data_IF_847741306218
#
_entry.id   IF_847741306218
#
_cell.length_a   1.000
_cell.length_b   1.000
_cell.length_c   1.000
_cell.angle_alpha   90.00
_cell.angle_beta   90.00
_cell.angle_gamma   90.00
#
_symmetry.space_group_name_H-M   'P 1'
#
loop_
_entity.id
_entity.type
_entity.pdbx_description
1 polymer ?
#
# COMPACT_ATOMS: atom_id res chain seq x y z
N UNK A 1 19.34 -24.56 -1.86
CA UNK A 1 18.81 -25.19 -2.99
C UNK A 1 17.39 -25.28 -3.65
N UNK A 2 17.67 -24.43 -4.71
CA UNK A 2 16.29 -23.85 -5.09
C UNK A 2 15.45 -25.48 -6.15
N UNK A 3 14.27 -25.88 -5.79
CA UNK A 3 13.77 -26.84 -6.16
C UNK A 3 13.69 -28.13 -5.20
N UNK A 4 13.87 -27.78 -3.87
CA UNK A 4 13.57 -28.63 -2.93
C UNK A 4 12.37 -28.67 -2.09
N UNK A 5 11.47 -27.91 -2.72
CA UNK A 5 9.65 -28.00 -2.66
C UNK A 5 9.23 -27.01 -1.60
N UNK A 6 10.17 -25.95 -1.51
CA UNK A 6 9.66 -24.80 -0.17
C UNK A 6 8.36 -23.95 -0.87
N UNK A 7 8.27 -23.59 -1.90
CA UNK A 7 7.62 -22.94 -3.12
C UNK A 7 5.82 -24.20 -2.24
N UNK A 8 6.09 -25.33 -3.33
CA UNK A 8 4.97 -26.43 -3.21
C UNK A 8 5.16 -26.40 -2.12
N UNK A 9 5.28 -27.00 -0.47
CA UNK A 9 5.01 -26.90 0.97
C UNK A 9 4.22 -25.45 1.27
N UNK A 10 4.64 -24.21 0.78
CA UNK A 10 4.54 -22.91 1.77
C UNK A 10 3.48 -22.20 0.11
N UNK A 11 2.97 -22.33 -0.64
CA UNK A 11 2.80 -21.34 -1.53
C UNK A 11 1.46 -22.22 -2.21
N UNK A 12 1.90 -23.03 -2.73
CA UNK A 12 1.05 -24.66 -3.02
C UNK A 12 0.25 -25.76 -2.39
N UNK A 13 0.22 -25.37 -1.19
CA UNK A 13 0.08 -26.08 0.19
C UNK A 13 -0.74 -25.55 0.94
N UNK A 14 0.04 -25.33 2.22
CA UNK A 14 0.13 -23.98 3.28
C UNK A 14 -1.23 -23.37 3.17
N UNK A 15 -0.62 -22.29 2.59
CA UNK A 15 -1.22 -21.20 2.00
C UNK A 15 -2.88 -21.24 1.47
N UNK A 16 -2.89 -21.82 0.54
CA UNK A 16 -4.44 -22.00 -0.31
C UNK A 16 -5.56 -22.72 0.74
N UNK A 17 -4.66 -23.55 1.65
CA UNK A 17 -5.76 -24.07 2.98
C UNK A 17 -5.81 -23.60 3.88
N UNK A 18 -4.86 -22.63 4.56
CA UNK A 18 -5.21 -21.38 5.34
C UNK A 18 -6.05 -20.70 4.89
N UNK A 19 -6.04 -20.35 3.83
CA UNK A 19 -6.93 -18.98 3.28
C UNK A 19 -8.04 -19.28 3.15
N UNK A 20 -8.36 -20.86 3.13
CA UNK A 20 -9.91 -20.75 2.66
C UNK A 20 -10.84 -21.49 3.96
N UNK A 21 -9.30 -22.11 4.92
CA UNK A 21 -9.24 -22.18 6.35
C UNK A 21 -10.14 -20.81 7.18
N UNK A 22 -9.00 -19.53 7.32
CA UNK A 22 -9.09 -18.48 7.99
C UNK A 22 -9.90 -17.59 7.20
N UNK A 23 -9.38 -16.81 6.12
CA UNK A 23 -10.04 -16.12 5.06
C UNK A 23 -11.46 -16.60 4.83
N UNK A 24 -11.71 -17.45 4.64
CA UNK A 24 -13.12 -18.07 3.75
C UNK A 24 -13.27 -17.53 2.29
N UNK A 25 -11.79 -17.37 1.45
CA UNK A 25 -11.91 -17.27 -0.08
C UNK A 25 -10.99 -18.59 -0.07
N UNK A 26 -11.87 -19.49 -1.66
CA UNK A 26 -10.52 -20.35 -1.99
C UNK A 26 -10.28 -20.06 -3.61
N UNK A 27 -8.67 -19.27 -3.61
CA UNK A 27 -8.05 -18.62 -4.73
C UNK A 27 -7.41 -19.88 -5.35
N UNK A 28 -7.13 -21.33 -4.68
CA UNK A 28 -6.64 -22.44 -5.32
C UNK A 28 -6.84 -23.52 -4.86
N UNK A 29 -7.01 -24.85 -5.87
CA UNK A 29 -6.70 -25.62 -4.97
C UNK A 29 -5.39 -26.43 -4.14
N UNK A 30 -5.40 -26.78 -3.63
CA UNK A 30 -3.85 -27.05 -2.53
C UNK A 30 -3.55 -28.21 -3.29
N UNK A 31 -2.30 -28.46 -3.46
CA UNK A 31 -1.18 -29.77 -3.57
C UNK A 31 -1.24 -31.06 -2.39
N UNK A 32 -1.33 -31.95 -3.17
CA UNK A 32 -1.76 -33.59 -2.52
C UNK A 32 -0.92 -33.08 -0.90
N UNK A 33 -2.29 -33.04 0.42
CA UNK A 33 -1.53 -32.90 1.50
C UNK A 33 -2.66 -34.21 2.18
N UNK A 34 -2.23 -34.37 3.49
CA UNK A 34 -2.80 -35.36 4.48
C UNK A 34 -3.69 -34.86 5.47
N UNK A 35 -3.23 -34.13 6.31
CA UNK A 35 -4.14 -33.27 7.34
C UNK A 35 -3.30 -31.94 7.73
N UNK A 36 -3.76 -31.20 8.58
CA UNK A 36 -3.34 -29.79 8.50
C UNK A 36 -4.04 -29.67 10.09
N UNK A 37 -2.82 -29.50 11.06
CA UNK A 37 -3.74 -29.14 12.42
C UNK A 37 -3.01 -27.71 12.67
N UNK A 38 -4.23 -27.34 14.13
CA UNK A 38 -3.34 -26.08 14.62
C UNK A 38 -3.73 -24.95 13.73
N UNK A 39 -4.33 -24.42 12.99
CA UNK A 39 -4.74 -23.71 12.17
C UNK A 39 -6.14 -22.57 13.02
N UNK A 40 -6.86 -23.47 13.83
CA UNK A 40 -7.37 -22.97 15.26
C UNK A 40 -6.74 -21.43 15.58
N UNK A 41 -5.24 -22.01 15.91
CA UNK A 41 -4.57 -20.89 16.88
C UNK A 41 -4.47 -19.56 16.00
N UNK A 42 -4.80 -19.45 14.26
CA UNK A 42 -5.07 -18.45 14.04
C UNK A 42 -6.56 -17.77 13.44
N UNK A 43 -6.33 -16.43 13.19
CA UNK A 43 -8.09 -16.12 12.81
C UNK A 43 -7.56 -15.74 11.50
N UNK A 44 -6.52 -15.46 10.32
CA UNK A 44 -6.48 -14.50 9.10
C UNK A 44 -4.72 -15.19 8.87
N UNK A 45 -4.67 -15.85 7.30
CA UNK A 45 -3.52 -15.52 7.13
C UNK A 45 -3.62 -14.37 5.97
N UNK A 46 -1.81 -13.83 6.04
CA UNK A 46 -1.93 -12.87 5.26
C UNK A 46 -0.34 -13.76 4.11
N UNK A 47 -0.45 -13.59 2.51
CA UNK A 47 0.76 -13.61 2.47
C UNK A 47 1.19 -12.35 1.34
N UNK A 48 2.30 -12.32 1.70
CA UNK A 48 3.13 -10.93 1.46
C UNK A 48 4.05 -10.85 0.19
N UNK A 49 3.92 -10.88 -0.72
CA UNK A 49 4.90 -11.58 -2.00
C UNK A 49 5.35 -10.21 -2.61
N UNK A 50 6.02 -10.01 -3.63
CA UNK A 50 6.68 -9.29 -4.71
C UNK A 50 5.46 -8.33 -5.55
N UNK A 51 4.36 -9.51 -5.84
CA UNK A 51 4.19 -9.01 -6.91
C UNK A 51 3.67 -7.50 -6.55
N UNK A 52 2.73 -6.87 -7.32
CA UNK A 52 2.56 -5.34 -7.31
C UNK A 52 1.42 -5.04 -6.43
N UNK A 53 1.42 -4.01 -6.23
CA UNK A 53 0.53 -3.83 -5.39
C UNK A 53 -0.85 -3.19 -5.92
N UNK A 54 -0.55 -2.74 -6.93
CA UNK A 54 -1.38 -2.57 -8.21
C UNK A 54 -1.60 -2.54 -9.76
N UNK A 55 -1.95 -2.68 -10.44
CA UNK A 55 -1.91 -3.53 -11.97
C UNK A 55 -1.64 -1.90 -12.91
N UNK A 56 -2.22 -0.67 -12.14
CA UNK A 56 -2.88 0.37 -12.65
C UNK A 56 -2.03 1.50 -12.18
N UNK A 57 -1.81 2.92 -13.28
CA UNK A 57 -1.22 4.13 -12.46
C UNK A 57 -2.12 4.75 -10.97
N UNK A 58 -4.11 4.18 -10.84
CA UNK A 58 -4.39 4.55 -9.91
C UNK A 58 -4.10 4.22 -8.48
N UNK A 59 -3.02 3.06 -8.74
CA UNK A 59 -2.62 2.59 -7.04
C UNK A 59 -1.47 3.09 -6.96
N UNK A 60 -1.40 3.54 -5.75
CA UNK A 60 0.37 4.17 -5.30
C UNK A 60 -0.11 3.57 -3.67
N UNK A 61 1.40 4.23 -3.05
CA UNK A 61 1.49 3.81 -1.88
C UNK A 61 0.53 4.67 -0.75
N UNK A 62 -0.03 5.74 -1.01
CA UNK A 62 -0.94 6.36 -0.31
C UNK A 62 -2.18 5.69 -0.30
N UNK A 63 -2.75 5.89 -1.72
CA UNK A 63 -4.06 4.94 -1.71
C UNK A 63 -3.95 3.16 -0.98
N UNK A 64 -2.87 3.00 -1.08
CA UNK A 64 -2.65 1.20 -0.55
C UNK A 64 -3.03 1.07 1.07
N UNK A 65 -1.57 1.81 1.17
CA UNK A 65 -2.03 1.87 2.83
C UNK A 65 -3.05 3.04 3.46
N UNK A 66 -4.14 3.40 2.61
CA UNK A 66 -4.98 4.17 3.28
C UNK A 66 -4.37 5.51 3.61
N UNK A 67 -3.83 5.96 3.96
CA UNK A 67 -3.19 7.05 3.94
C UNK A 67 -4.08 8.26 3.33
N UNK A 68 -4.34 8.20 1.89
CA UNK A 68 -4.63 9.17 1.52
C UNK A 68 -5.94 9.82 1.63
N UNK A 69 -6.64 8.73 2.30
CA UNK A 69 -8.45 9.10 2.59
C UNK A 69 -8.84 10.52 3.96
N UNK A 70 -8.07 9.80 4.89
CA UNK A 70 -7.80 11.32 6.01
C UNK A 70 -6.44 12.53 5.32
N UNK A 71 -5.76 12.08 4.21
CA UNK A 71 -5.48 13.71 3.46
C UNK A 71 -6.63 14.17 2.61
N UNK A 72 -7.70 13.45 1.83
CA UNK A 72 -8.44 14.31 1.15
C UNK A 72 -9.44 15.18 2.38
N UNK A 73 -9.50 14.37 2.90
CA UNK A 73 -10.62 14.70 4.43
C UNK A 73 -9.87 16.27 4.91
N UNK A 74 -8.62 16.36 5.54
CA UNK A 74 -8.07 17.57 5.51
C UNK A 74 -8.06 18.58 4.45
N UNK A 75 -8.16 18.10 3.41
CA UNK A 75 -8.39 19.37 1.94
C UNK A 75 -9.69 19.54 1.88
N UNK A 76 -10.59 18.85 2.16
CA UNK A 76 -11.98 19.30 2.25
C UNK A 76 -12.18 20.17 3.64
N UNK A 77 -11.68 19.43 4.70
CA UNK A 77 -11.71 20.85 5.39
C UNK A 77 -11.31 22.18 5.68
N UNK A 78 -10.90 22.65 4.61
CA UNK A 78 -10.02 23.93 4.54
C UNK A 78 -10.84 24.78 3.90
N UNK A 79 -10.68 26.10 4.98
CA UNK A 79 -11.96 26.96 4.57
C UNK A 79 -12.19 27.81 2.84
N UNK A 80 -11.68 27.63 2.20
CA UNK A 80 -11.45 27.58 0.88
C UNK A 80 -12.29 26.74 0.29
N UNK A 81 -11.68 25.57 0.81
CA UNK A 81 -12.67 23.93 0.15
C UNK A 81 -14.56 24.01 0.32
N UNK A 82 -14.55 24.43 1.87
CA UNK A 82 -15.79 24.36 2.27
C UNK A 82 -16.11 25.77 1.94
N UNK A 83 -15.69 26.74 1.77
CA UNK A 83 -16.95 27.78 0.89
C UNK A 83 -17.35 27.62 -0.58
N UNK A 84 -16.26 26.73 -1.40
CA UNK A 84 -16.73 26.12 -2.52
C UNK A 84 -17.68 24.89 -2.88
N UNK A 85 -18.13 23.87 -1.58
CA UNK A 85 -18.69 22.57 -1.06
C UNK A 85 -17.97 21.74 -1.81
N UNK A 86 -16.74 21.90 -1.92
CA UNK A 86 -16.17 21.07 -1.67
C UNK A 86 -15.79 19.74 -0.78
N UNK A 87 -15.76 18.48 -1.05
CA UNK A 87 -16.27 17.28 -0.46
C UNK A 87 -14.70 16.57 -0.50
N UNK A 88 -14.68 15.43 -0.07
CA UNK A 88 -13.36 14.68 0.01
C UNK A 88 -13.48 13.77 -1.17
N UNK A 89 -14.59 13.79 -2.03
CA UNK A 89 -14.54 13.24 -3.27
C UNK A 89 -14.16 14.25 -4.61
N UNK A 90 -13.89 15.45 -4.29
CA UNK A 90 -13.16 16.29 -5.07
C UNK A 90 -11.56 16.35 -5.15
N UNK A 91 -10.88 15.66 -4.35
CA UNK A 91 -9.76 15.53 -3.88
C UNK A 91 -9.36 13.76 -4.31
N UNK A 92 -10.27 13.09 -5.19
CA UNK A 92 -10.07 12.07 -5.52
C UNK A 92 -9.87 12.00 -6.64
N UNK A 93 -8.63 11.64 -7.46
CA UNK A 93 -8.54 11.29 -8.78
C UNK A 93 -9.08 10.14 -9.45
N UNK A 94 -9.48 9.11 -8.24
CA UNK A 94 -10.59 8.16 -9.39
C UNK A 94 -12.12 7.81 -9.16
N UNK A 95 -12.65 9.74 -8.78
CA UNK A 95 -13.77 9.83 -9.10
C UNK A 95 -13.68 10.99 -10.01
N UNK A 96 -15.11 11.39 -10.86
CA UNK A 96 -15.26 12.29 -10.96
C UNK A 96 -15.61 13.76 -9.96
N UNK A 97 -15.07 14.80 -10.71
CA UNK A 97 -15.76 16.07 -10.13
C UNK A 97 -14.74 16.75 -9.85
N UNK A 98 -13.27 16.31 -9.08
CA UNK A 98 -11.66 17.53 -9.25
C UNK A 98 -11.08 16.94 -10.08
N UNK A 99 -11.17 15.46 -10.52
CA UNK A 99 -9.87 14.81 -11.44
C UNK A 99 -9.69 15.25 -12.67
N UNK A 100 -8.61 15.09 -13.56
CA UNK A 100 -8.84 15.78 -14.73
C UNK A 100 -9.28 14.54 -15.65
N UNK A 101 -10.15 15.02 -16.01
CA UNK A 101 -11.23 13.94 -17.35
C UNK A 101 -10.50 13.25 -17.70
N UNK A 102 -9.70 14.31 -19.45
CA UNK A 102 -8.46 13.46 -20.44
C UNK A 102 -8.07 12.09 -20.02
N UNK A 103 -7.62 12.43 -18.64
CA UNK A 103 -6.75 10.92 -18.30
C UNK A 103 -7.63 10.50 -17.63
N UNK A 104 -8.63 10.70 -17.28
CA UNK A 104 -9.54 10.49 -15.78
C UNK A 104 -9.06 9.84 -14.84
N UNK A 105 -8.03 11.23 -13.88
CA UNK A 105 -7.22 11.01 -13.23
C UNK A 105 -5.90 10.08 -13.04
N UNK A 106 -5.28 9.20 -13.70
CA UNK A 106 -4.67 8.73 -14.31
C UNK A 106 -3.15 9.46 -14.19
N UNK A 107 -3.11 10.69 -14.67
CA UNK A 107 -1.99 11.96 -14.72
C UNK A 107 -1.06 11.62 -16.50
N UNK A 108 -1.74 9.90 -16.61
CA UNK A 108 -0.94 9.53 -17.83
C UNK A 108 -1.93 9.43 -19.11
N UNK A 109 -1.43 9.06 -20.25
CA UNK A 109 -2.57 8.11 -21.53
C UNK A 109 -1.62 7.22 -21.92
N UNK A 110 -2.29 6.09 -21.75
CA UNK A 110 -1.85 4.39 -22.66
C UNK A 110 -1.86 4.84 -24.13
N UNK A 111 -1.06 4.54 -24.74
CA UNK A 111 -0.49 4.59 -26.22
C UNK A 111 -0.54 2.84 -26.30
N UNK A 112 -1.41 2.28 -26.96
CA UNK A 112 -1.44 1.32 -27.29
C UNK A 112 -0.10 0.50 -28.56
N UNK A 113 0.55 0.00 -28.33
CA UNK A 113 1.62 -0.37 -29.31
C UNK A 113 1.42 -1.87 -30.07
N UNK A 114 1.50 -2.01 -31.07
CA UNK A 114 1.15 -3.22 -32.00
C UNK A 114 2.12 -4.50 -31.27
N UNK A 115 3.38 -3.98 -31.49
CA UNK A 115 4.48 -5.03 -30.58
C UNK A 115 5.37 -4.93 -30.08
N UNK A 116 5.15 -3.46 -29.13
CA UNK A 116 6.07 -3.50 -27.76
C UNK A 116 4.69 -3.22 -26.55
N UNK A 117 5.42 -3.44 -25.56
CA UNK A 117 4.89 -2.70 -24.25
C UNK A 117 3.77 -1.64 -24.48
N UNK A 118 2.69 -1.55 -24.14
CA UNK A 118 2.27 -0.04 -23.82
C UNK A 118 3.02 0.75 -23.16
N UNK A 119 2.87 2.19 -23.86
CA UNK A 119 3.78 3.11 -22.87
C UNK A 119 2.64 3.79 -22.53
N UNK A 120 3.63 4.51 -21.18
CA UNK A 120 2.61 5.79 -20.59
C UNK A 120 2.86 6.81 -20.72
N UNK A 121 2.29 8.33 -21.26
CA UNK A 121 2.53 9.19 -21.83
C UNK A 121 2.10 10.36 -20.77
N UNK A 122 2.52 11.10 -20.25
CA UNK A 122 1.98 12.24 -19.55
C UNK A 122 1.06 13.19 -20.40
N UNK A 123 -0.25 13.20 -19.02
CA UNK A 123 -1.39 13.72 -19.76
C UNK A 123 -0.92 15.26 -20.18
N UNK A 124 -1.28 15.83 -21.37
CA UNK A 124 -1.10 17.38 -22.13
C UNK A 124 -2.23 18.05 -20.98
N UNK A 125 -3.07 17.62 -20.33
CA UNK A 125 -3.84 18.89 -19.89
C UNK A 125 -3.76 18.59 -18.49
N UNK A 126 -3.48 18.19 -17.57
CA UNK A 126 -3.04 17.91 -16.22
C UNK A 126 -1.59 17.85 -16.37
N UNK A 127 -0.71 18.13 -16.77
CA UNK A 127 0.66 18.08 -17.40
C UNK A 127 1.08 16.67 -15.74
N UNK A 128 0.77 15.57 -16.14
CA UNK A 128 0.79 14.59 -15.15
C UNK A 128 0.26 14.89 -13.34
N UNK A 129 -0.62 15.93 -13.37
CA UNK A 129 -0.78 16.30 -12.25
C UNK A 129 -2.14 15.62 -11.94
N UNK A 130 -2.95 14.80 -12.08
CA UNK A 130 -4.08 14.00 -12.11
C UNK A 130 -5.22 14.90 -11.78
N UNK A 131 -5.19 16.06 -11.58
CA UNK A 131 -6.74 17.07 -10.92
C UNK A 131 -6.90 18.39 -12.62
N UNK A 132 -7.93 18.55 -12.53
CA UNK A 132 -7.93 20.03 -12.87
C UNK A 132 -7.83 21.25 -11.89
N UNK A 133 -7.90 22.48 -12.64
CA UNK A 133 -6.93 23.66 -12.28
C UNK A 133 -7.67 23.98 -10.92
N UNK A 134 -9.22 24.14 -11.20
CA UNK A 134 -9.62 24.66 -9.99
C UNK A 134 -9.88 23.95 -8.46
N UNK A 135 -9.23 22.38 -9.02
CA UNK A 135 -8.82 21.31 -7.37
C UNK A 135 -7.38 21.73 -7.10
N UNK A 136 -6.80 22.33 -7.95
CA UNK A 136 -5.22 22.57 -7.56
C UNK A 136 -5.31 23.93 -7.24
N UNK A 137 -6.26 24.74 -6.84
CA UNK A 137 -6.03 26.32 -6.22
C UNK A 137 -6.32 25.75 -5.10
N UNK A 138 -7.12 24.95 -4.45
CA UNK A 138 -6.81 24.79 -3.00
C UNK A 138 -5.87 24.18 -2.26
N UNK A 139 -5.35 24.86 -0.89
CA UNK A 139 -3.96 24.33 -0.52
C UNK A 139 -4.41 23.56 1.21
N UNK A 140 -2.88 22.28 1.36
CA UNK A 140 -3.45 22.77 2.52
C UNK A 140 -1.83 23.21 3.32
N UNK A 141 -1.66 24.20 4.39
CA UNK A 141 -0.38 24.30 4.67
C UNK A 141 0.39 24.92 3.45
N UNK A 142 -0.31 25.06 2.53
CA UNK A 142 0.72 25.84 1.34
C UNK A 142 0.82 25.47 -0.18
N UNK A 143 0.30 23.41 0.29
CA UNK A 143 0.35 23.16 -0.96
C UNK A 143 -0.47 22.23 -1.37
N UNK A 144 -0.69 21.98 -2.35
CA UNK A 144 -1.85 21.70 -3.16
C UNK A 144 -2.03 19.97 -3.13
N UNK A 145 -2.94 19.64 -3.27
CA UNK A 145 -2.95 18.12 -3.23
C UNK A 145 -1.84 16.92 -4.19
N UNK A 146 -1.55 17.75 -5.39
CA UNK A 146 -0.94 17.13 -6.42
C UNK A 146 0.34 17.27 -5.79
N UNK A 147 0.99 18.05 -5.03
CA UNK A 147 2.50 18.46 -4.22
C UNK A 147 2.52 17.94 -3.14
N UNK A 148 1.39 17.50 -2.56
CA UNK A 148 0.97 16.41 -1.17
C UNK A 148 1.68 14.77 -1.95
N UNK A 149 1.03 14.76 -2.99
CA UNK A 149 0.99 13.42 -3.73
C UNK A 149 2.34 13.07 -4.44
N UNK A 150 3.06 13.96 -4.39
CA UNK A 150 4.29 14.31 -4.64
C UNK A 150 5.40 14.25 -3.48
N UNK A 151 5.44 14.31 -2.42
CA UNK A 151 6.15 14.07 -1.28
C UNK A 151 6.66 13.03 -1.40
N UNK A 152 7.92 12.68 -0.64
CA UNK A 152 8.57 11.37 -0.45
C UNK A 152 7.48 11.24 1.22
N UNK A 153 7.66 10.01 1.15
CA UNK A 153 7.31 9.55 2.73
C UNK A 153 8.14 10.26 3.73
N UNK A 154 9.13 10.53 3.76
CA UNK A 154 9.76 11.46 5.16
C UNK A 154 9.47 12.51 5.09
N UNK A 155 9.53 13.47 3.78
CA UNK A 155 8.78 14.48 3.82
C UNK A 155 6.95 14.78 4.55
N UNK A 156 6.23 13.93 3.61
CA UNK A 156 4.96 13.59 4.18
C UNK A 156 5.02 13.45 5.58
N UNK A 157 5.51 12.68 6.04
CA UNK A 157 5.55 12.48 7.67
C UNK A 157 5.99 13.83 8.32
N UNK A 158 7.19 14.55 8.18
CA UNK A 158 7.00 15.34 8.71
C UNK A 158 5.85 16.88 8.39
N UNK A 159 5.75 16.52 7.42
CA UNK A 159 4.37 17.38 6.86
C UNK A 159 2.96 17.28 7.33
N UNK A 160 2.87 15.60 7.86
CA UNK A 160 1.40 15.15 8.88
C UNK A 160 1.49 15.23 10.19
N UNK A 161 3.11 15.67 10.87
CA UNK A 161 3.25 15.70 12.63
C UNK A 161 1.71 16.00 13.01
N UNK A 162 1.54 17.06 13.25
CA UNK A 162 0.17 17.58 13.59
C UNK A 162 -1.09 16.54 13.33
N UNK A 163 -1.02 15.46 12.47
CA UNK A 163 -2.04 14.25 12.08
C UNK A 163 -1.48 13.00 12.77
N UNK A 164 -1.79 12.66 13.88
CA UNK A 164 -1.70 11.35 14.61
C UNK A 164 -1.86 10.22 13.85
N UNK A 165 -2.75 10.48 13.56
CA UNK A 165 -3.34 8.81 12.34
C UNK A 165 -2.54 8.98 11.24
N UNK A 166 -2.26 10.05 10.79
CA UNK A 166 -1.77 10.22 9.43
C UNK A 166 -0.13 9.75 9.77
N UNK A 167 0.60 10.56 11.15
CA UNK A 167 2.01 10.41 10.81
C UNK A 167 2.02 8.60 11.23
N UNK A 168 1.67 8.37 12.36
CA UNK A 168 1.89 6.60 12.44
C UNK A 168 1.76 5.74 11.03
N UNK A 169 1.02 6.23 10.23
CA UNK A 169 0.78 5.25 9.10
C UNK A 169 2.21 5.69 8.16
N UNK A 170 2.56 6.96 8.37
CA UNK A 170 3.59 7.50 7.52
C UNK A 170 4.88 6.96 8.08
N UNK A 171 4.97 6.81 9.25
CA UNK A 171 6.19 6.01 10.39
C UNK A 171 6.21 4.78 10.26
N UNK A 172 4.80 3.96 9.47
CA UNK A 172 5.23 2.12 9.56
C UNK A 172 5.49 2.42 7.96
N UNK A 173 5.64 3.49 6.94
CA UNK A 173 6.51 3.55 5.95
C UNK A 173 8.02 3.71 6.12
N UNK A 174 8.07 4.51 6.63
CA UNK A 174 9.82 4.56 7.36
C UNK A 174 10.56 3.71 7.81
N UNK A 175 9.59 2.84 8.67
CA UNK A 175 10.28 1.88 9.51
C UNK A 175 10.57 0.68 8.53
N UNK A 176 10.04 0.64 7.29
CA UNK A 176 10.35 -0.45 6.52
C UNK A 176 11.12 0.21 5.00
N UNK A 177 11.81 1.14 5.76
CA UNK A 177 12.83 1.43 4.82
C UNK A 177 12.34 2.22 3.02
N UNK A 178 11.10 2.86 3.28
CA UNK A 178 10.72 3.32 2.12
C UNK A 178 10.81 5.19 2.20
N UNK A 179 11.58 5.69 3.03
CA UNK A 179 11.50 7.03 3.32
C UNK A 179 11.62 8.10 1.28
N UNK A 180 11.97 7.44 0.49
CA UNK A 180 12.50 8.17 -0.77
C UNK A 180 11.26 7.68 -1.62
N UNK A 181 10.00 6.87 -1.50
CA UNK A 181 9.75 6.81 -2.36
C UNK A 181 8.34 8.15 -2.30
N UNK A 182 7.72 8.14 -2.93
CA UNK A 182 6.56 9.62 -3.50
C UNK A 182 5.38 8.88 -2.94
N UNK A 183 4.46 9.60 -1.98
CA UNK A 183 3.20 9.03 -1.79
C UNK A 183 2.30 8.85 -2.93
N UNK A 184 2.57 9.34 -4.01
CA UNK A 184 1.51 9.33 -5.36
C UNK A 184 2.28 8.11 -6.32
N UNK A 185 3.26 8.12 -6.09
CA UNK A 185 4.25 6.95 -6.73
C UNK A 185 3.30 6.06 -7.86
N UNK A 186 3.22 5.85 -9.02
CA UNK A 186 2.35 5.00 -9.54
C UNK A 186 3.18 3.41 -9.33
N UNK A 187 2.23 2.75 -9.08
CA UNK A 187 2.36 1.30 -8.48
C UNK A 187 3.17 0.44 -9.50
N UNK A 188 2.84 0.47 -11.10
CA UNK A 188 3.51 -0.32 -12.03
C UNK A 188 4.74 0.39 -12.14
N UNK A 189 5.22 1.47 -11.53
CA UNK A 189 7.14 1.81 -11.28
C UNK A 189 7.31 1.79 -9.89
N UNK A 190 7.18 0.66 -9.07
CA UNK A 190 7.68 0.35 -8.04
C UNK A 190 8.45 -1.44 -8.31
N UNK A 191 9.60 -1.51 -7.49
CA UNK A 191 10.24 -2.81 -7.61
C UNK A 191 9.13 -4.08 -7.03
N UNK A 192 9.55 -5.15 -7.24
CA UNK A 192 9.13 -5.75 -6.25
C UNK A 192 9.04 -6.26 -4.76
N UNK A 193 10.17 -5.63 -4.09
CA UNK A 193 10.69 -5.61 -2.71
C UNK A 193 10.22 -4.37 -2.73
N UNK A 194 9.64 -3.07 -3.20
CA UNK A 194 9.05 -1.66 -2.79
C UNK A 194 7.90 -2.40 -2.43
N UNK A 195 7.48 -2.88 -3.10
CA UNK A 195 5.72 -3.68 -3.35
C UNK A 195 5.49 -4.17 -1.99
N UNK A 196 6.03 -5.11 -1.95
CA UNK A 196 6.27 -6.27 -0.84
C UNK A 196 6.21 -5.00 0.75
N UNK A 197 7.71 -4.11 0.91
CA UNK A 197 7.37 -3.30 1.68
C UNK A 197 6.17 -2.78 2.04
N UNK A 198 5.29 -1.81 1.36
CA UNK A 198 4.77 -0.89 1.09
C UNK A 198 3.02 -2.19 1.99
N UNK A 199 3.07 -3.61 1.54
CA UNK A 199 1.92 -5.02 2.02
C UNK A 199 2.37 -4.79 3.72
N UNK A 200 3.91 -4.54 3.92
CA UNK A 200 4.02 -4.94 5.10
C UNK A 200 3.67 -3.75 5.93
N UNK A 201 3.79 -2.62 5.54
CA UNK A 201 3.68 -1.50 6.31
C UNK A 201 2.14 -1.41 6.25
N UNK A 202 1.49 -1.33 5.82
CA UNK A 202 -0.15 -1.92 5.68
C UNK A 202 -0.32 -2.76 6.70
N UNK A 203 0.44 -3.71 6.79
CA UNK A 203 -0.29 -4.75 7.95
C UNK A 203 0.23 -4.15 9.28
N UNK A 204 1.52 -3.86 9.30
CA UNK A 204 1.90 -3.55 10.86
C UNK A 204 1.08 -1.87 11.04
N UNK A 205 0.28 -1.64 10.31
CA UNK A 205 -0.41 -0.18 10.78
C UNK A 205 -1.84 -0.45 11.27
N UNK A 206 -2.58 -1.66 11.21
CA UNK A 206 -3.30 -2.14 11.26
C UNK A 206 -3.40 -2.66 12.77
N UNK A 207 -4.37 -2.54 13.71
CA UNK A 207 -4.24 -3.34 14.88
C UNK A 207 -4.95 -4.80 14.60
N UNK A 208 -3.81 -5.58 15.00
CA UNK A 208 -4.00 -7.07 14.72
C UNK A 208 -4.73 -7.51 16.07
N UNK A 209 -5.12 -8.81 15.43
CA UNK A 209 -5.73 -9.73 16.22
C UNK A 209 -4.86 -10.51 17.64
N UNK A 210 -3.61 -10.35 16.97
CA UNK A 210 -2.56 -11.22 17.63
C UNK A 210 -2.31 -12.53 17.05
N UNK A 211 -2.89 -13.16 16.12
CA UNK A 211 -3.61 -14.78 15.50
C UNK A 211 -3.27 -14.48 14.09
N UNK A 212 -2.54 -13.39 13.49
CA UNK A 212 -2.12 -13.47 12.17
C UNK A 212 -1.03 -14.58 11.36
N UNK A 213 -1.27 -15.44 11.01
CA UNK A 213 -0.52 -16.09 9.87
C UNK A 213 0.13 -15.35 8.60
N UNK A 214 1.41 -14.60 9.49
CA UNK A 214 2.09 -14.10 7.80
C UNK A 214 2.76 -14.57 6.80
N UNK A 215 2.69 -14.91 5.88
CA UNK A 215 3.61 -15.76 5.20
C UNK A 215 4.47 -14.80 4.05
N UNK A 216 5.45 -14.65 3.84
CA UNK A 216 6.28 -13.69 3.50
C UNK A 216 7.47 -15.07 2.59
N UNK A 217 7.07 -14.36 0.62
CA UNK A 217 8.18 -15.19 -0.15
C UNK A 217 9.54 -13.95 -0.46
N UNK A 218 10.74 -14.94 -0.09
CA UNK A 218 11.95 -14.30 -0.40
C UNK A 218 11.88 -12.84 -0.20
N UNK A 219 12.09 -12.69 1.11
CA UNK A 219 11.74 -10.81 2.00
C UNK A 219 12.72 -10.31 1.76
N UNK A 220 13.96 -11.12 1.48
CA UNK A 220 15.59 -10.23 1.46
C UNK A 220 16.08 -10.21 -0.12
N UNK A 221 15.31 -10.88 -1.17
CA UNK A 221 15.70 -10.90 -2.63
C UNK A 221 15.47 -9.17 -2.98
N UNK A 222 17.15 -9.02 -3.39
CA UNK A 222 17.76 -7.62 -4.21
C UNK A 222 17.88 -6.77 -2.64
N UNK A 223 17.80 -6.68 -1.54
CA UNK A 223 17.74 -5.60 -0.40
C UNK A 223 19.40 -5.26 0.41
N UNK A 224 19.51 -4.57 0.09
CA UNK A 224 20.92 -4.24 1.04
C UNK A 224 21.02 -4.35 2.63
N UNK A 225 22.09 -4.56 3.01
CA UNK A 225 22.06 -5.04 4.11
C UNK A 225 21.78 -4.28 5.45
N UNK A 226 21.40 -2.99 4.99
CA UNK A 226 20.90 -2.57 6.10
C UNK A 226 19.59 -2.59 6.01
N UNK A 227 18.77 -2.64 4.67
CA UNK A 227 17.39 -3.02 4.72
C UNK A 227 17.41 -4.28 5.09
N UNK A 228 18.01 -4.93 5.13
CA UNK A 228 17.39 -6.55 5.89
C UNK A 228 17.60 -6.00 7.37
N UNK A 229 18.71 -5.76 7.97
CA UNK A 229 18.28 -5.11 9.29
C UNK A 229 17.20 -4.63 9.74
N UNK A 230 16.83 -3.45 9.10
CA UNK A 230 15.31 -2.70 9.39
C UNK A 230 14.21 -3.96 8.84
N UNK A 231 14.04 -4.48 8.03
CA UNK A 231 13.04 -5.76 7.76
C UNK A 231 13.06 -6.71 8.63
N UNK A 232 14.12 -7.26 9.43
CA UNK A 232 13.96 -7.78 10.57
C UNK A 232 13.32 -7.62 12.00
N UNK A 233 13.71 -6.32 12.21
CA UNK A 233 13.36 -5.45 13.11
C UNK A 233 11.71 -5.32 13.20
N UNK A 234 11.38 -4.83 11.79
CA UNK A 234 9.50 -4.66 11.90
C UNK A 234 9.29 -6.43 11.73
N UNK A 235 9.56 -7.43 11.15
CA UNK A 235 9.52 -8.78 11.46
C UNK A 235 9.26 -9.34 12.51
N UNK A 236 10.22 -8.68 13.73
CA UNK A 236 10.30 -8.82 15.08
C UNK A 236 8.94 -7.95 15.96
N UNK A 237 8.86 -6.85 15.35
CA UNK A 237 7.95 -6.06 15.65
C UNK A 237 6.16 -7.12 15.43
N UNK A 238 5.97 -7.40 14.31
CA UNK A 238 5.16 -8.27 13.94
C UNK A 238 4.47 -9.59 14.67
N UNK A 239 5.77 -10.25 14.95
CA UNK A 239 6.02 -10.75 16.04
C UNK A 239 5.28 -11.10 17.51
N UNK A 240 5.77 -10.06 17.99
CA UNK A 240 5.76 -9.33 19.82
C UNK A 240 4.50 -8.93 20.13
N UNK A 241 3.92 -8.45 18.45
CA UNK A 241 2.40 -7.53 18.69
C UNK A 241 1.49 -8.78 18.83
N UNK A 242 1.84 -10.47 18.00
CA UNK A 242 1.28 -11.46 18.17
C UNK A 242 1.40 -12.15 19.61
N UNK A 243 2.37 -11.52 20.66
CA UNK A 243 2.79 -12.40 22.03
C UNK A 243 2.10 -11.31 23.14
N UNK A 244 1.82 -9.83 22.57
CA UNK A 244 1.09 -9.44 23.52
C UNK A 244 -0.57 -9.19 23.90
N UNK A 245 -0.74 -9.74 22.75
CA UNK A 245 -2.31 -9.37 22.88
C UNK A 245 -3.11 -11.25 23.43
N UNK A 246 -1.94 -11.80 23.52
CA UNK A 246 -2.56 -13.19 24.48
C UNK A 246 -2.60 -12.93 26.03
N UNK A 247 -2.24 -12.00 26.63
CA UNK A 247 -1.39 -11.54 27.42
C UNK A 247 -2.97 -11.11 28.27
N UNK A 248 -3.91 -10.70 27.68
CA UNK A 248 -5.09 -9.93 28.22
C UNK A 248 -6.48 -10.67 28.58
N UNK A 249 -6.21 -12.03 27.74
CA UNK A 249 -7.66 -12.91 27.69
C UNK A 249 -7.16 -14.24 28.39
N UNK A 250 -7.39 -14.23 29.79
CA UNK A 250 -7.13 -14.96 31.48
C UNK A 250 -8.30 -14.74 31.90
#
# INVERSE_FOLDING_TARGET
>A
MSGSGKSTLINDTLFPIAQTALNGATLAEPAPYRDIQGLEHFDKVIDIDQSPIGRTPRSNPATYTGVFTPVRELFAGVPEARSRGYTPGRFSFNVRGGRCEACQGDGVIKVEMHFLPDIYVPCDQCKGKRYNRETLEIKYKGKTIHEVLDMTIEEAREFFDAVPALARKLQTLMDVGLTYIHLGQSATTLSGGEAQRVKLARELSKRGTGQTLYILDEPTTGLHFADIQQLLEVLHQLRDQGQHDRGHRT
#
